data_IF_310076923293
#
_entry.id   IF_310076923293
#
_cell.length_a   1.000
_cell.length_b   1.000
_cell.length_c   1.000
_cell.angle_alpha   90.00
_cell.angle_beta   90.00
_cell.angle_gamma   90.00
#
_symmetry.space_group_name_H-M   'P 1'
#
loop_
_entity.id
_entity.type
_entity.pdbx_description
1 polymer ?
#
# COMPACT_ATOMS: atom_id res chain seq x y z
N UNK A 1 29.36 19.00 46.67
CA UNK A 1 28.48 18.19 46.78
C UNK A 1 28.75 17.25 45.22
N UNK A 2 28.35 15.99 45.88
CA UNK A 2 28.84 15.15 44.34
C UNK A 2 27.65 14.95 43.44
N UNK A 3 27.70 15.36 42.02
CA UNK A 3 27.00 14.60 40.82
C UNK A 3 27.58 13.52 40.46
N UNK A 4 27.08 12.43 40.66
CA UNK A 4 27.78 11.30 40.24
C UNK A 4 26.84 9.95 40.04
N UNK A 5 25.65 10.01 39.21
CA UNK A 5 24.62 8.75 39.03
C UNK A 5 24.85 8.46 37.59
N UNK A 6 25.99 7.87 37.13
CA UNK A 6 26.61 8.18 35.88
C UNK A 6 25.19 6.43 34.94
N UNK A 7 24.41 7.20 34.08
CA UNK A 7 23.70 6.26 32.73
C UNK A 7 23.10 5.51 33.67
N UNK A 8 22.97 5.31 34.78
CA UNK A 8 21.60 3.62 35.45
C UNK A 8 20.31 4.79 35.17
N UNK A 9 19.48 3.57 34.65
CA UNK A 9 17.80 4.27 34.25
C UNK A 9 17.23 4.53 35.95
N UNK A 10 16.66 5.19 35.97
CA UNK A 10 15.57 5.56 37.51
C UNK A 10 14.54 5.08 37.27
N UNK A 11 13.69 5.13 38.03
CA UNK A 11 12.30 4.20 38.33
C UNK A 11 11.53 4.62 37.37
N UNK A 12 11.22 6.11 37.25
CA UNK A 12 10.81 6.37 36.21
C UNK A 12 10.85 6.69 34.97
N UNK A 13 12.01 6.09 34.05
CA UNK A 13 12.31 5.72 33.30
C UNK A 13 11.65 4.45 32.79
N UNK A 14 12.27 3.20 33.84
CA UNK A 14 11.30 1.65 33.83
C UNK A 14 9.88 2.12 33.91
N UNK A 15 9.02 2.89 34.38
CA UNK A 15 7.60 3.60 34.08
C UNK A 15 7.76 4.00 32.66
N UNK A 16 7.96 5.11 32.35
CA UNK A 16 7.66 5.05 31.01
C UNK A 16 7.91 4.13 30.01
N UNK A 17 9.45 3.09 29.86
CA UNK A 17 9.40 2.47 29.20
C UNK A 17 8.48 1.01 28.97
N UNK A 18 8.17 0.64 30.37
CA UNK A 18 6.76 0.20 30.36
C UNK A 18 5.11 0.70 29.99
N UNK A 19 5.26 1.99 29.64
CA UNK A 19 4.05 2.90 29.71
C UNK A 19 3.76 2.90 27.98
N UNK A 20 5.28 2.72 27.38
CA UNK A 20 5.28 3.04 25.76
C UNK A 20 5.36 1.51 24.75
N UNK A 21 5.39 0.06 25.85
CA UNK A 21 5.55 -0.95 25.40
C UNK A 21 4.07 -1.15 24.73
N UNK A 22 2.85 -1.05 25.25
CA UNK A 22 1.88 -1.59 24.43
C UNK A 22 1.57 -0.89 22.83
N UNK A 23 2.33 0.06 22.99
CA UNK A 23 2.56 0.83 21.63
C UNK A 23 2.72 0.84 20.80
N UNK A 24 4.84 -0.06 21.03
CA UNK A 24 5.78 -0.72 20.53
C UNK A 24 5.40 -2.09 19.89
N UNK A 25 4.87 -2.50 20.69
CA UNK A 25 4.02 -4.16 20.31
C UNK A 25 3.12 -4.50 19.12
N UNK A 26 2.71 -3.12 18.73
CA UNK A 26 1.80 -3.09 17.39
C UNK A 26 2.68 -3.00 16.16
N UNK A 27 3.52 -2.53 15.93
CA UNK A 27 4.74 -2.72 15.02
C UNK A 27 5.81 -3.55 14.83
N UNK A 28 5.80 -4.47 16.35
CA UNK A 28 6.37 -5.95 16.16
C UNK A 28 5.43 -7.15 15.60
N UNK A 29 4.04 -7.24 16.34
CA UNK A 29 3.31 -7.71 15.69
C UNK A 29 2.97 -7.77 14.06
N UNK A 30 2.93 -6.53 14.36
CA UNK A 30 2.69 -6.14 12.30
C UNK A 30 3.71 -5.94 11.39
N UNK A 31 5.07 -5.87 11.87
CA UNK A 31 6.32 -6.57 11.41
C UNK A 31 6.43 -8.21 11.00
N UNK A 32 6.51 -8.82 12.18
CA UNK A 32 6.64 -10.19 12.70
C UNK A 32 5.50 -10.94 11.55
N UNK A 33 4.14 -10.19 11.21
CA UNK A 33 2.76 -10.88 10.37
C UNK A 33 3.55 -10.82 9.32
N UNK A 34 3.83 -9.69 8.73
CA UNK A 34 4.22 -9.57 6.99
C UNK A 34 5.43 -9.78 6.54
N UNK A 35 6.47 -9.79 7.69
CA UNK A 35 7.81 -10.83 7.62
C UNK A 35 7.81 -12.19 7.60
N UNK A 36 6.51 -13.29 7.30
CA UNK A 36 6.76 -14.44 6.89
C UNK A 36 7.61 -14.34 5.39
N UNK A 37 8.46 -15.77 5.50
CA UNK A 37 8.42 -16.36 3.53
C UNK A 37 8.26 -17.32 3.85
N UNK A 38 7.21 -17.93 4.71
CA UNK A 38 6.77 -19.52 4.69
C UNK A 38 5.17 -19.57 3.87
N UNK A 39 4.59 -18.37 3.54
CA UNK A 39 3.05 -17.84 3.18
C UNK A 39 3.22 -16.74 2.63
N UNK A 40 1.98 -16.49 1.61
CA UNK A 40 2.20 -15.06 1.30
C UNK A 40 1.71 -13.78 2.47
N UNK A 41 2.60 -12.84 2.12
CA UNK A 41 2.67 -11.60 3.00
C UNK A 41 1.55 -10.26 2.40
N UNK A 42 1.34 -10.36 0.88
CA UNK A 42 0.93 -9.05 0.26
C UNK A 42 -0.66 -9.37 0.43
N UNK A 43 -1.06 -10.26 0.60
CA UNK A 43 -2.91 -9.82 0.84
C UNK A 43 -3.37 -9.00 2.58
N UNK A 44 -2.35 -9.41 2.98
CA UNK A 44 -2.14 -8.82 4.91
C UNK A 44 -1.72 -7.32 4.64
N UNK A 45 -0.68 -7.39 4.32
CA UNK A 45 0.56 -5.79 4.55
C UNK A 45 -0.30 -4.50 4.46
N UNK A 46 -1.23 -4.37 3.48
CA UNK A 46 -2.04 -2.75 3.49
C UNK A 46 -2.54 -3.18 4.82
N UNK A 47 -3.18 -4.02 5.38
CA UNK A 47 -3.95 -4.05 6.42
C UNK A 47 -3.40 -3.69 7.93
N UNK A 48 -1.85 -4.72 8.07
CA UNK A 48 -0.87 -4.66 8.82
C UNK A 48 -0.70 -2.84 8.90
N UNK A 49 -0.59 -2.04 7.67
CA UNK A 49 -0.02 -0.70 7.22
C UNK A 49 -1.28 0.34 8.33
N UNK A 50 -2.35 0.00 7.49
CA UNK A 50 -3.56 0.64 8.24
C UNK A 50 -3.73 0.46 9.34
N UNK A 51 -3.89 -0.60 10.07
CA UNK A 51 -3.80 -0.83 11.27
C UNK A 51 -3.01 0.10 12.04
N UNK A 52 -1.65 0.17 11.76
CA UNK A 52 -0.53 1.15 12.45
C UNK A 52 -1.22 2.56 12.24
N UNK A 53 -1.43 2.99 11.32
CA UNK A 53 -2.03 4.23 11.54
C UNK A 53 -3.23 4.97 12.39
N UNK A 54 -3.82 3.82 11.60
CA UNK A 54 -5.32 3.89 12.94
C UNK A 54 -5.13 3.60 14.54
N UNK A 55 -3.95 2.99 14.83
CA UNK A 55 -3.39 2.59 16.06
C UNK A 55 -2.52 4.09 16.81
N UNK A 56 -2.06 4.54 15.50
CA UNK A 56 -1.00 5.93 15.86
C UNK A 56 -1.89 7.14 15.89
N UNK A 57 -3.26 7.22 15.22
CA UNK A 57 -3.94 8.14 15.38
C UNK A 57 -4.91 8.17 16.80
N UNK A 58 -5.17 7.21 17.39
CA UNK A 58 -5.91 7.00 18.62
C UNK A 58 -4.71 7.17 19.77
N UNK A 59 -3.72 6.72 19.41
CA UNK A 59 -2.51 7.24 20.45
C UNK A 59 -2.27 8.80 20.64
N UNK A 60 -2.21 9.48 19.51
CA UNK A 60 -1.80 10.38 19.15
C UNK A 60 -3.45 11.32 19.89
N UNK A 61 -4.18 10.92 20.33
CA UNK A 61 -5.52 11.58 21.13
C UNK A 61 -5.35 11.10 22.46
N UNK A 62 -4.15 10.13 22.91
CA UNK A 62 -4.23 10.01 24.20
C UNK A 62 -4.39 11.33 25.20
N UNK A 63 -5.17 10.61 26.82
CA UNK A 63 -4.64 11.97 27.57
C UNK A 63 -3.09 11.65 28.70
N UNK A 64 -2.87 10.64 28.47
CA UNK A 64 -1.24 10.37 28.17
C UNK A 64 -0.49 11.58 27.84
N UNK A 65 0.22 12.32 28.54
CA UNK A 65 1.31 13.51 27.07
C UNK A 65 2.65 12.44 26.89
N UNK A 66 2.75 11.90 28.11
CA UNK A 66 4.03 10.69 26.97
C UNK A 66 3.69 10.02 25.90
N UNK A 67 2.55 9.53 25.92
CA UNK A 67 2.35 8.42 24.78
C UNK A 67 1.91 9.29 23.71
N UNK A 68 1.47 10.74 23.96
CA UNK A 68 0.87 11.39 22.94
C UNK A 68 2.12 11.96 22.02
N UNK A 69 2.68 12.29 22.94
CA UNK A 69 3.93 12.95 22.23
C UNK A 69 4.87 12.17 21.61
N UNK A 70 5.47 10.93 21.72
CA UNK A 70 5.78 9.56 20.71
C UNK A 70 4.76 9.35 19.86
N UNK A 71 3.15 9.18 20.13
CA UNK A 71 2.70 8.77 18.72
C UNK A 71 2.23 10.08 17.63
N UNK A 72 2.48 11.21 18.20
CA UNK A 72 2.73 12.43 17.27
C UNK A 72 4.36 12.27 16.63
N UNK A 73 5.16 12.02 17.18
CA UNK A 73 6.14 11.58 16.78
C UNK A 73 6.64 10.61 15.21
N UNK A 74 5.75 9.26 15.45
CA UNK A 74 5.29 8.30 15.07
C UNK A 74 4.36 8.12 13.98
N UNK A 75 3.91 9.30 14.02
CA UNK A 75 2.40 10.25 12.83
C UNK A 75 3.61 10.51 11.71
N UNK A 76 3.95 11.65 11.91
CA UNK A 76 4.73 12.07 10.87
C UNK A 76 6.00 11.28 10.51
N UNK A 77 6.48 10.21 10.91
CA UNK A 77 6.77 8.82 10.00
C UNK A 77 5.79 8.03 9.72
N UNK A 78 4.92 7.95 9.82
CA UNK A 78 3.41 7.17 9.04
C UNK A 78 3.45 8.10 7.81
N UNK A 79 2.89 9.45 8.32
CA UNK A 79 2.38 10.73 6.90
C UNK A 79 3.39 10.26 5.63
N UNK A 80 5.02 10.45 6.36
CA UNK A 80 5.72 10.79 5.47
C UNK A 80 5.61 9.61 4.17
N UNK A 81 5.44 8.28 4.27
CA UNK A 81 5.30 7.17 3.45
C UNK A 81 4.02 6.91 3.18
N UNK A 82 2.66 6.76 3.98
CA UNK A 82 1.60 5.99 3.71
C UNK A 82 0.22 7.68 3.88
N UNK A 83 0.46 9.13 3.85
CA UNK A 83 -0.15 9.81 4.02
C UNK A 83 -0.27 10.46 2.76
N UNK A 84 0.12 10.56 1.53
CA UNK A 84 0.07 10.52 0.30
C UNK A 84 -0.63 9.59 -0.38
N UNK A 85 -2.09 9.63 -0.62
CA UNK A 85 -2.49 8.66 -1.40
C UNK A 85 -2.11 8.45 -2.97
N UNK A 86 -1.64 9.30 -3.27
CA UNK A 86 -0.95 9.41 -4.67
C UNK A 86 0.44 8.19 -4.63
N UNK A 87 1.07 8.59 -3.39
CA UNK A 87 2.35 7.58 -3.37
C UNK A 87 2.17 6.25 -2.84
N UNK A 88 0.65 6.23 -3.16
CA UNK A 88 0.42 4.35 -2.21
C UNK A 88 0.66 3.75 -3.31
N UNK A 89 1.27 2.72 -3.48
CA UNK A 89 0.97 1.48 -4.62
C UNK A 89 0.04 0.82 -4.34
N UNK A 90 -0.82 1.13 -5.80
CA UNK A 90 -1.69 0.31 -5.91
C UNK A 90 -1.96 -1.01 -5.59
N UNK A 91 -1.04 -1.60 -6.45
CA UNK A 91 -0.86 -3.54 -5.96
C UNK A 91 -1.24 -3.75 -4.79
N UNK A 92 -0.84 -3.19 -3.39
CA UNK A 92 -0.50 -3.50 -2.38
C UNK A 92 -2.17 -3.63 -2.16
N UNK A 93 -3.07 -2.25 -2.65
CA UNK A 93 -4.26 -2.45 -2.24
C UNK A 93 -5.31 -3.70 -2.87
N UNK A 94 -5.16 -3.99 -4.33
CA UNK A 94 -5.38 -5.00 -5.11
C UNK A 94 -4.96 -6.46 -4.54
N UNK A 95 -3.99 -6.66 -4.02
CA UNK A 95 -4.00 -7.67 -3.23
C UNK A 95 -4.36 -8.26 -2.17
N UNK A 96 -4.85 -6.93 -1.12
CA UNK A 96 -5.85 -6.85 -0.24
C UNK A 96 -7.34 -7.41 -1.17
N UNK A 97 -7.74 -6.89 -1.84
CA UNK A 97 -8.89 -6.49 -2.41
C UNK A 97 -9.43 -7.85 -3.21
N UNK A 98 -8.15 -9.06 -3.55
CA UNK A 98 -7.89 -10.10 -4.10
C UNK A 98 -8.17 -11.15 -3.24
N UNK A 99 -8.15 -11.44 -1.79
CA UNK A 99 -7.88 -12.08 -0.92
C UNK A 99 -9.73 -12.05 -0.54
N UNK A 100 -9.85 -13.79 -1.04
CA UNK A 100 -11.30 -13.34 -0.31
C UNK A 100 -12.13 -13.30 0.80
N UNK A 101 -11.14 -13.32 1.61
CA UNK A 101 -11.92 -12.81 3.02
C UNK A 101 -11.80 -11.43 2.94
N UNK A 102 -11.38 -10.75 1.96
CA UNK A 102 -11.75 -9.30 2.10
C UNK A 102 -12.13 -8.83 0.99
N UNK A 103 -13.03 -7.57 0.85
CA UNK A 103 -13.85 -6.77 0.32
C UNK A 103 -12.89 -5.86 -0.02
N UNK A 104 -13.86 -5.24 -1.64
CA UNK A 104 -13.42 -3.66 -1.81
C UNK A 104 -13.85 -2.85 -1.06
N UNK A 105 -15.68 -2.86 -0.02
CA UNK A 105 -16.20 -2.03 0.37
C UNK A 105 -14.51 -2.39 1.97
N UNK A 106 -13.97 -3.40 2.27
CA UNK A 106 -13.68 -2.84 3.28
C UNK A 106 -12.06 -2.45 3.41
N UNK A 107 -11.24 -2.19 1.85
CA UNK A 107 -10.47 -0.96 1.44
C UNK A 107 -11.18 0.39 1.74
N UNK A 108 -11.72 0.66 0.88
CA UNK A 108 -12.55 1.71 0.35
C UNK A 108 -12.83 2.50 2.23
N UNK A 109 -13.28 1.70 2.89
CA UNK A 109 -13.69 1.61 4.30
C UNK A 109 -12.53 2.19 4.90
N UNK A 110 -11.20 2.21 5.23
CA UNK A 110 -9.74 2.09 5.44
C UNK A 110 -9.20 3.59 4.59
N UNK A 111 -9.85 3.66 3.33
CA UNK A 111 -9.34 4.82 2.73
C UNK A 111 -9.86 6.25 3.37
N UNK A 112 -11.74 5.46 3.43
CA UNK A 112 -12.39 7.07 3.64
C UNK A 112 -11.99 7.57 5.17
N UNK A 113 -11.21 6.46 6.41
CA UNK A 113 -10.84 6.59 7.53
C UNK A 113 -9.82 7.57 7.64
N UNK A 114 -8.71 7.19 6.64
CA UNK A 114 -7.23 7.58 7.01
C UNK A 114 -7.20 8.92 5.70
N UNK A 115 -8.01 9.40 4.59
CA UNK A 115 -7.74 10.55 3.77
C UNK A 115 -9.16 11.66 3.87
N UNK A 116 -8.56 12.65 3.64
CA UNK A 116 -9.63 13.25 3.32
C UNK A 116 -10.42 13.05 2.20
N UNK A 117 -11.62 13.73 2.22
CA UNK A 117 -12.71 13.19 1.16
C UNK A 117 -12.56 13.50 -0.60
N UNK A 118 -11.83 14.08 -0.92
CA UNK A 118 -11.44 14.14 -2.15
C UNK A 118 -10.25 13.33 -2.94
N UNK A 119 -8.94 13.01 -1.81
CA UNK A 119 -8.19 12.20 -2.23
C UNK A 119 -8.28 10.78 -1.92
N UNK A 120 -9.33 10.57 -0.91
CA UNK A 120 -9.95 9.15 -1.15
C UNK A 120 -10.69 8.79 -2.09
N UNK A 121 -11.34 9.54 -2.80
CA UNK A 121 -12.64 9.59 -3.70
C UNK A 121 -11.44 9.07 -5.05
N UNK A 122 -10.26 9.67 -5.30
CA UNK A 122 -9.22 9.86 -6.63
C UNK A 122 -8.80 8.07 -6.09
N UNK A 123 -8.00 8.00 -5.05
CA UNK A 123 -7.38 6.58 -4.79
C UNK A 123 -8.68 5.54 -4.73
N UNK A 124 -9.51 5.94 -4.43
CA UNK A 124 -10.89 4.52 -4.61
C UNK A 124 -11.08 4.64 -6.48
N UNK A 125 -11.42 5.46 -6.61
CA UNK A 125 -11.28 5.29 -8.17
C UNK A 125 -10.61 5.00 -9.35
N UNK A 126 -9.11 5.07 -8.67
CA UNK A 126 -7.88 4.30 -9.22
C UNK A 126 -8.07 3.38 -8.58
N UNK A 127 -8.42 2.77 -7.76
CA UNK A 127 -8.06 1.32 -7.72
C UNK A 127 -9.46 0.28 -8.30
N UNK A 128 -10.59 0.84 -8.23
CA UNK A 128 -11.66 0.20 -8.99
C UNK A 128 -11.29 0.08 -10.24
N UNK A 129 -10.56 1.48 -11.02
CA UNK A 129 -10.30 1.36 -12.09
C UNK A 129 -9.15 0.39 -12.92
N UNK A 130 -8.39 0.44 -11.90
CA UNK A 130 -7.49 -0.60 -11.93
C UNK A 130 -7.84 -2.36 -11.53
N UNK A 131 -8.52 -2.72 -10.88
CA UNK A 131 -9.04 -3.63 -11.05
C UNK A 131 -10.06 -4.06 -11.89
N UNK A 132 -10.91 -3.30 -13.08
CA UNK A 132 -11.40 -3.18 -13.73
C UNK A 132 -10.61 -3.74 -15.19
N UNK A 133 -9.65 -2.96 -14.83
CA UNK A 133 -8.43 -3.04 -16.38
C UNK A 133 -7.97 -4.63 -16.11
N UNK A 134 -7.59 -4.95 -14.61
CA UNK A 134 -7.11 -6.20 -14.67
C UNK A 134 -7.95 -7.48 -14.99
N UNK A 135 -9.24 -6.97 -14.77
CA UNK A 135 -10.61 -8.29 -15.37
C UNK A 135 -10.76 -8.07 -16.82
N UNK A 136 -10.48 -6.85 -16.85
CA UNK A 136 -10.77 -6.95 -18.81
C UNK A 136 -9.74 -7.60 -19.24
N UNK A 137 -8.23 -7.55 -18.80
CA UNK A 137 -7.16 -8.12 -19.34
C UNK A 137 -7.32 -9.75 -19.68
N UNK A 138 -7.64 -9.99 -18.08
CA UNK A 138 -8.03 -11.38 -17.42
C UNK A 138 -9.01 -12.52 -18.58
N UNK A 139 -9.97 -11.59 -19.26
CA UNK A 139 -11.10 -11.99 -19.86
C UNK A 139 -11.00 -12.09 -21.26
N UNK A 140 -9.67 -11.95 -21.73
CA UNK A 140 -8.75 -11.75 -23.51
C UNK A 140 -9.34 -11.05 -24.21
N UNK A 141 -9.84 -9.66 -23.79
CA UNK A 141 -10.00 -8.54 -24.34
C UNK A 141 -9.23 -7.54 -24.60
N UNK A 142 -8.20 -8.13 -25.62
CA UNK A 142 -7.18 -7.04 -26.06
C UNK A 142 -7.69 -6.45 -27.02
N UNK A 143 -7.93 -5.01 -27.19
CA UNK A 143 -7.97 -4.33 -28.31
C UNK A 143 -7.52 -4.38 -29.64
N UNK A 144 -8.54 -5.65 -31.13
CA UNK A 144 -8.22 -6.75 -31.41
C UNK A 144 -7.03 -5.76 -32.40
N UNK A 145 -5.90 -6.56 -32.90
CA UNK A 145 -4.60 -6.52 -33.40
C UNK A 145 -5.47 -5.85 -35.06
N UNK A 146 -5.28 -4.77 -35.38
CA UNK A 146 -5.10 -3.93 -36.55
C UNK A 146 -3.94 -5.01 -37.12
N UNK A 147 -3.72 -5.72 -37.54
CA UNK A 147 -2.74 -6.54 -38.73
C UNK A 147 -3.42 -6.40 -39.86
N UNK A 148 -3.07 -5.03 -40.28
CA UNK A 148 -3.27 -4.62 -41.90
C UNK A 148 -3.31 -5.90 -42.23
N UNK A 149 -3.80 -6.30 -43.80
CA UNK A 149 -3.45 -7.24 -44.87
C UNK A 149 -2.65 -6.17 -45.71
N UNK A 150 -1.22 -6.29 -45.71
CA UNK A 150 -0.24 -6.33 -47.14
C UNK A 150 -0.49 -7.31 -47.76
N UNK A 151 -1.52 -7.34 -48.96
CA UNK A 151 -2.07 -7.67 -50.56
C UNK A 151 -0.30 -7.63 -50.87
N UNK A 152 0.27 -8.93 -51.39
CA UNK A 152 1.05 -8.71 -52.42
C UNK A 152 0.74 -8.29 -53.60
N UNK A 153 1.63 -6.97 -54.23
CA UNK A 153 1.65 -6.55 -55.65
C UNK A 153 2.15 -7.39 -56.35
N UNK A 154 1.54 -8.39 -57.40
CA UNK A 154 2.02 -8.71 -58.09
C UNK A 154 2.85 -8.17 -59.35
N UNK A 155 3.87 -7.46 -59.51
CA UNK A 155 4.36 -6.78 -60.82
C UNK A 155 5.23 -8.05 -61.06
N UNK A 156 4.64 -8.67 -62.19
CA UNK A 156 5.59 -9.16 -63.65
C UNK A 156 5.30 -8.17 -64.54
N UNK A 157 5.67 -7.44 -64.86
CA UNK A 157 6.08 -6.85 -66.05
C UNK A 157 7.14 -7.57 -66.31
N UNK A 158 7.10 -8.80 -67.47
CA UNK A 158 8.50 -8.83 -68.28
C UNK A 158 8.18 -8.96 -69.63
N UNK A 159 9.00 -8.33 -70.48
CA UNK A 159 8.71 -8.10 -71.87
C UNK A 159 9.66 -9.02 -72.38
N UNK A 160 9.18 -10.12 -73.60
CA UNK A 160 10.09 -10.98 -74.35
C UNK A 160 8.98 -10.90 -75.51
N UNK A 161 9.61 -9.68 -76.49
CA UNK A 161 9.40 -9.75 -77.87
C UNK A 161 10.49 -10.67 -78.72
N UNK A 162 10.34 -11.99 -79.07
CA UNK A 162 10.66 -12.69 -80.21
C UNK A 162 11.93 -12.72 -80.21
N UNK A 163 12.02 -13.88 -80.06
CA UNK A 163 13.85 -13.90 -80.95
C UNK A 163 14.52 -15.70 -80.75
N UNK A 164 14.10 -16.45 -81.11
CA UNK A 164 14.49 -18.12 -81.88
C UNK A 164 14.37 -18.97 -80.48
#
# INVERSE_FOLDING_TARGET
MAKSNDGVPLEEDWEYARSILPFLKIFYDSTLRISGSSYVTSHMYMKEVFGIGKRIRQYSESSDVSIKLMAMRMKGKYEKYWGNPNGINILLLIAVVLDPRSKLDFVNYFIDYLFESSMASELKSKLLSSLKTLYEQYQGIEEGSQSSQQESQLDDDDDDPHGM
#
